data_IF_906453065908
#
_entry.id   IF_906453065908
#
_cell.length_a   1.000
_cell.length_b   1.000
_cell.length_c   1.000
_cell.angle_alpha   90.00
_cell.angle_beta   90.00
_cell.angle_gamma   90.00
#
_symmetry.space_group_name_H-M   'P 1'
#
loop_
_entity.id
_entity.type
_entity.pdbx_description
1 polymer ?
#
# COMPACT_ATOMS: atom_id res chain seq x y z
N UNK A 1 -2.56 -38.06 11.64
CA UNK A 1 -0.62 -37.84 10.59
C UNK A 1 0.14 -36.44 10.69
N UNK A 2 0.81 -36.49 11.30
CA UNK A 2 1.82 -35.43 11.01
C UNK A 2 3.26 -36.01 10.33
N UNK A 3 3.41 -35.32 9.78
CA UNK A 3 4.76 -35.49 9.08
C UNK A 3 5.51 -34.08 8.90
N UNK A 4 6.16 -33.84 10.11
CA UNK A 4 6.90 -32.74 9.96
C UNK A 4 8.28 -32.05 9.31
N UNK A 5 8.42 -32.27 7.63
CA UNK A 5 9.56 -32.50 6.96
C UNK A 5 10.19 -31.09 7.70
N UNK A 6 11.36 -31.25 8.43
CA UNK A 6 12.36 -30.60 8.46
C UNK A 6 13.56 -30.35 7.36
N UNK A 7 13.29 -29.84 6.38
CA UNK A 7 14.27 -29.67 5.35
C UNK A 7 16.12 -29.02 6.11
N UNK A 8 16.65 -30.09 6.58
CA UNK A 8 18.01 -29.07 6.64
C UNK A 8 19.09 -28.71 5.58
N UNK A 9 18.81 -27.43 5.32
CA UNK A 9 19.49 -26.77 4.29
C UNK A 9 20.84 -26.21 4.42
N UNK A 10 21.65 -27.24 4.15
CA UNK A 10 23.34 -27.57 4.34
C UNK A 10 23.71 -26.51 3.15
N UNK A 11 24.17 -25.23 4.00
CA UNK A 11 24.54 -23.93 3.42
C UNK A 11 26.19 -24.46 3.18
N UNK A 12 26.68 -24.91 1.35
CA UNK A 12 27.90 -25.07 1.81
C UNK A 12 28.48 -23.26 1.47
N UNK A 13 29.34 -23.43 2.49
CA UNK A 13 30.38 -22.55 2.57
C UNK A 13 30.94 -22.11 1.56
N UNK A 14 30.95 -21.31 0.81
CA UNK A 14 32.06 -21.01 -0.25
C UNK A 14 33.26 -20.27 0.64
N UNK A 15 34.45 -21.32 0.64
CA UNK A 15 35.70 -20.62 1.82
C UNK A 15 36.31 -19.84 0.42
N UNK A 16 36.21 -18.41 0.66
CA UNK A 16 36.63 -17.24 -0.26
C UNK A 16 38.36 -17.54 0.32
N UNK A 17 39.18 -18.29 -0.49
CA UNK A 17 40.87 -18.55 0.19
C UNK A 17 41.62 -17.14 -0.03
N UNK A 18 41.81 -16.37 0.76
CA UNK A 18 42.46 -15.00 0.25
C UNK A 18 43.93 -15.14 0.28
N UNK A 19 44.70 -15.89 -0.84
CA UNK A 19 46.18 -16.13 -1.16
C UNK A 19 46.51 -14.38 -0.88
N UNK A 20 47.09 -14.39 -0.14
CA UNK A 20 48.22 -12.58 0.26
C UNK A 20 48.87 -12.81 -1.10
N UNK A 21 48.47 -11.89 -1.64
CA UNK A 21 49.44 -11.13 -2.98
C UNK A 21 50.71 -10.78 -2.65
N UNK A 22 52.14 -11.36 -2.86
CA UNK A 22 52.95 -10.92 -2.73
C UNK A 22 53.69 -9.72 -3.85
N UNK A 23 54.33 -8.85 -3.56
CA UNK A 23 54.28 -7.92 -3.93
C UNK A 23 55.20 -8.45 -5.48
N UNK A 24 54.80 -7.46 -6.43
CA UNK A 24 55.93 -7.92 -8.01
C UNK A 24 56.47 -7.03 -8.31
N UNK A 25 58.07 -6.63 -8.45
CA UNK A 25 58.64 -5.46 -8.62
C UNK A 25 57.94 -5.50 -10.08
N UNK A 26 57.87 -4.25 -10.75
CA UNK A 26 57.80 -3.50 -12.61
C UNK A 26 56.67 -4.80 -12.49
N UNK A 27 55.48 -5.35 -11.90
CA UNK A 27 54.13 -5.42 -12.43
C UNK A 27 53.37 -4.33 -13.23
N UNK A 28 52.75 -5.06 -13.98
CA UNK A 28 51.51 -4.17 -14.84
C UNK A 28 50.49 -4.23 -14.40
N UNK A 29 49.71 -4.85 -13.14
CA UNK A 29 48.50 -4.93 -12.69
C UNK A 29 48.05 -5.85 -12.94
N UNK A 30 46.64 -5.91 -12.47
CA UNK A 30 45.72 -7.08 -12.64
C UNK A 30 44.25 -6.86 -11.79
N UNK A 31 42.93 -7.51 -11.84
CA UNK A 31 41.77 -7.49 -11.20
C UNK A 31 42.03 -7.83 -10.14
N UNK A 32 41.09 -6.78 -9.05
CA UNK A 32 40.78 -7.27 -7.85
C UNK A 32 39.07 -7.62 -7.84
N UNK A 33 38.81 -9.21 -7.39
CA UNK A 33 37.52 -9.93 -7.70
C UNK A 33 36.85 -9.64 -6.45
N UNK A 34 35.70 -9.18 -6.26
CA UNK A 34 34.94 -8.82 -4.84
C UNK A 34 33.90 -9.92 -5.52
N UNK A 35 33.62 -10.56 -4.44
CA UNK A 35 32.33 -11.93 -3.87
C UNK A 35 32.17 -12.27 -2.94
N UNK A 36 30.97 -12.44 -2.71
CA UNK A 36 30.08 -13.26 -1.52
C UNK A 36 28.62 -13.52 -1.52
N UNK A 37 28.33 -14.43 -0.80
CA UNK A 37 26.49 -14.65 -1.13
C UNK A 37 25.74 -14.17 0.04
N UNK A 38 24.82 -13.38 -0.56
CA UNK A 38 24.00 -12.66 -0.29
C UNK A 38 22.66 -13.55 0.06
N UNK A 39 22.29 -13.94 1.54
CA UNK A 39 20.81 -15.18 1.66
C UNK A 39 19.80 -14.07 2.34
N UNK A 40 19.05 -13.69 1.55
CA UNK A 40 17.52 -13.77 1.98
C UNK A 40 17.22 -13.91 3.10
N UNK A 41 16.70 -13.07 4.55
CA UNK A 41 15.78 -13.44 5.28
C UNK A 41 14.63 -13.23 5.34
N UNK A 42 13.92 -14.06 5.84
CA UNK A 42 12.10 -13.36 5.62
C UNK A 42 11.98 -11.84 6.83
N UNK A 43 11.50 -11.16 6.18
CA UNK A 43 11.08 -10.07 7.25
C UNK A 43 9.50 -10.22 8.14
N UNK A 44 10.16 -10.62 9.10
CA UNK A 44 8.77 -11.19 10.30
C UNK A 44 8.22 -9.25 10.76
N UNK A 45 6.87 -8.94 9.85
CA UNK A 45 6.14 -7.94 9.90
C UNK A 45 4.87 -8.04 10.56
N UNK A 46 4.48 -7.19 11.64
CA UNK A 46 3.17 -7.11 12.19
C UNK A 46 2.26 -6.49 11.28
N UNK A 47 2.17 -6.85 9.88
CA UNK A 47 1.28 -6.72 9.00
C UNK A 47 0.73 -7.76 8.75
N UNK A 48 -0.58 -7.57 8.09
CA UNK A 48 -0.83 -8.27 6.44
C UNK A 48 -1.26 -7.71 5.83
N UNK A 49 -1.50 -7.57 4.34
CA UNK A 49 -1.63 -6.75 3.47
C UNK A 49 -2.72 -7.89 2.60
N UNK A 50 -3.76 -7.07 2.33
CA UNK A 50 -4.90 -7.56 1.29
C UNK A 50 -4.87 -6.47 0.17
N UNK A 51 -5.03 -7.26 -1.11
CA UNK A 51 -4.81 -6.69 -2.02
C UNK A 51 -6.43 -6.72 -2.93
N UNK A 52 -6.91 -5.89 -3.55
CA UNK A 52 -8.38 -6.04 -4.27
C UNK A 52 -8.41 -6.82 -4.99
N UNK A 53 -9.82 -7.67 -5.31
CA UNK A 53 -10.15 -8.53 -5.86
C UNK A 53 -10.24 -8.22 -7.61
N UNK A 54 -9.80 -9.30 -8.93
CA UNK A 54 -10.14 -8.33 -9.77
C UNK A 54 -11.71 -7.94 -10.27
N UNK A 55 -11.86 -6.72 -10.46
CA UNK A 55 -13.33 -6.10 -10.78
C UNK A 55 -13.80 -6.23 -12.34
N UNK A 56 -14.58 -7.09 -12.26
CA UNK A 56 -15.49 -7.36 -13.59
C UNK A 56 -16.91 -6.79 -14.14
N UNK A 57 -17.50 -6.54 -14.97
CA UNK A 57 -18.80 -6.29 -14.81
C UNK A 57 -18.66 -4.75 -15.43
N UNK A 58 -18.15 -4.46 -15.70
CA UNK A 58 -17.96 -2.04 -15.40
C UNK A 58 -18.25 -2.20 -16.93
N UNK A 59 -18.95 -2.70 -17.06
CA UNK A 59 -20.03 -2.44 -18.77
C UNK A 59 -20.74 -1.25 -18.81
N UNK A 60 -20.50 -0.27 -20.05
CA UNK A 60 -21.31 0.43 -20.33
C UNK A 60 -21.54 0.89 -21.91
N UNK A 61 -22.84 1.22 -21.96
CA UNK A 61 -23.02 1.11 -23.82
C UNK A 61 -22.59 2.85 -23.95
N UNK A 62 -22.00 3.12 -24.88
CA UNK A 62 -21.95 3.83 -25.75
C UNK A 62 -22.33 3.99 -26.95
N UNK A 63 -22.38 5.11 -27.31
CA UNK A 63 -22.94 5.36 -29.05
C UNK A 63 -21.42 5.33 -30.12
N UNK A 64 -21.94 4.91 -31.05
CA UNK A 64 -20.77 5.52 -32.02
C UNK A 64 -20.08 7.03 -32.17
N UNK A 65 -18.94 7.27 -32.17
CA UNK A 65 -18.43 8.29 -32.52
C UNK A 65 -18.61 9.34 -31.48
N UNK A 66 -19.15 8.60 -30.32
CA UNK A 66 -18.37 8.88 -28.25
C UNK A 66 -16.93 8.96 -28.58
N UNK A 67 -16.73 9.28 -27.34
CA UNK A 67 -14.99 9.62 -26.42
C UNK A 67 -15.07 9.62 -25.24
N UNK A 68 -16.40 9.38 -24.44
CA UNK A 68 -16.62 9.22 -22.86
C UNK A 68 -17.75 8.18 -22.78
N UNK A 69 -17.16 7.73 -22.08
CA UNK A 69 -18.14 6.35 -20.57
C UNK A 69 -18.21 7.00 -19.30
N UNK A 70 -19.53 7.06 -18.76
CA UNK A 70 -19.68 7.08 -17.36
C UNK A 70 -20.21 5.81 -16.78
N UNK A 71 -19.58 5.23 -15.85
CA UNK A 71 -19.61 3.67 -14.95
C UNK A 71 -20.07 3.81 -13.73
N UNK A 72 -21.72 3.61 -13.29
CA UNK A 72 -21.44 3.91 -11.89
C UNK A 72 -21.00 2.29 -11.35
N UNK A 73 -20.13 2.87 -9.98
CA UNK A 73 -20.07 2.28 -9.20
C UNK A 73 -21.06 1.14 -8.18
N UNK A 74 -21.43 0.55 -8.87
CA UNK A 74 -22.77 -0.54 -8.17
C UNK A 74 -22.42 -0.96 -6.79
N UNK A 75 -21.02 -1.80 -6.88
CA UNK A 75 -20.36 -2.19 -5.45
C UNK A 75 -18.91 -1.53 -5.03
N UNK A 76 -18.93 -0.99 -4.05
CA UNK A 76 -17.60 -0.79 -3.38
C UNK A 76 -16.07 -1.38 -4.32
N UNK A 77 -15.39 -0.72 -5.07
CA UNK A 77 -13.98 -1.49 -5.46
C UNK A 77 -13.03 -1.28 -3.92
N UNK A 78 -12.68 -2.64 -3.42
CA UNK A 78 -11.36 -2.31 -2.24
C UNK A 78 -10.38 -2.27 -3.35
N UNK A 79 -9.20 -1.52 -2.97
CA UNK A 79 -7.96 -1.49 -3.74
C UNK A 79 -6.51 -2.21 -2.67
N UNK A 80 -6.31 -1.72 -1.45
CA UNK A 80 -5.50 -2.13 -0.55
C UNK A 80 -6.09 -2.20 0.86
N UNK A 81 -6.02 -2.78 1.39
CA UNK A 81 -5.82 -3.01 3.03
C UNK A 81 -4.48 -3.69 3.68
N UNK A 82 -3.94 -2.23 4.90
CA UNK A 82 -2.90 -3.44 5.62
C UNK A 82 -3.12 -2.89 6.67
N UNK A 83 -3.06 -4.50 7.92
CA UNK A 83 -3.65 -4.04 8.70
C UNK A 83 -2.85 -5.00 9.86
N UNK A 84 -2.87 -4.66 11.39
CA UNK A 84 -2.08 -5.83 12.31
C UNK A 84 -2.63 -6.96 12.46
N UNK A 85 -1.70 -8.12 11.90
CA UNK A 85 -2.54 -9.51 11.99
C UNK A 85 -3.28 -10.20 12.91
N UNK A 86 -3.53 -9.42 14.19
CA UNK A 86 -3.83 -9.89 15.15
C UNK A 86 -4.52 -9.00 16.21
N UNK A 87 -5.59 -9.12 17.06
CA UNK A 87 -6.39 -8.28 18.05
C UNK A 87 -5.60 -7.54 19.29
N UNK A 88 -4.04 -8.49 19.74
CA UNK A 88 -2.98 -8.19 19.89
C UNK A 88 -2.30 -7.22 19.11
N UNK A 89 -1.78 -5.84 20.56
CA UNK A 89 -0.79 -5.23 20.19
C UNK A 89 0.54 -5.84 19.49
N UNK A 90 1.51 -4.98 18.78
CA UNK A 90 2.47 -4.95 18.84
C UNK A 90 3.58 -4.03 19.31
N UNK A 91 4.62 -4.78 19.71
CA UNK A 91 6.02 -3.92 20.13
C UNK A 91 6.54 -3.17 18.88
N UNK A 92 6.96 -2.24 18.85
CA UNK A 92 7.23 -0.89 17.65
C UNK A 92 9.33 -1.68 17.63
N UNK A 93 9.16 -1.22 16.03
CA UNK A 93 10.39 -1.87 15.57
C UNK A 93 10.94 -1.03 14.53
N UNK A 94 12.36 -1.04 14.74
CA UNK A 94 12.59 -0.59 13.03
C UNK A 94 12.70 -1.48 11.77
N UNK A 95 12.08 -0.87 10.40
CA UNK A 95 12.64 -1.81 9.52
C UNK A 95 10.80 -2.20 9.30
N UNK A 96 9.69 -1.78 10.12
CA UNK A 96 8.43 -1.98 9.44
C UNK A 96 7.59 -0.98 9.12
N UNK A 97 7.96 0.11 8.95
CA UNK A 97 6.73 1.14 8.54
C UNK A 97 6.26 0.74 6.92
N UNK A 98 4.93 0.77 6.63
CA UNK A 98 4.79 0.11 5.63
C UNK A 98 4.81 1.27 4.26
N UNK A 99 4.97 1.35 3.42
CA UNK A 99 5.12 2.71 2.32
C UNK A 99 4.59 1.95 1.32
N UNK A 100 3.52 2.75 0.56
CA UNK A 100 2.94 2.58 -0.70
C UNK A 100 2.87 2.94 -1.83
N UNK A 101 3.36 2.33 -2.89
CA UNK A 101 3.68 3.04 -4.10
C UNK A 101 1.98 2.47 -5.20
N UNK A 102 1.64 3.38 -6.09
CA UNK A 102 0.47 3.66 -6.51
C UNK A 102 1.23 3.78 -8.12
N UNK A 103 2.19 4.02 -8.64
CA UNK A 103 3.21 4.11 -9.57
C UNK A 103 2.91 5.62 -10.20
N UNK A 104 2.30 6.57 -9.23
CA UNK A 104 1.52 8.06 -9.70
C UNK A 104 0.51 7.74 -10.37
N UNK A 105 -0.25 6.56 -10.09
CA UNK A 105 -1.39 6.32 -10.40
C UNK A 105 -2.86 7.20 -8.99
N UNK A 106 -2.51 7.77 -8.44
CA UNK A 106 -3.36 8.15 -7.17
C UNK A 106 -2.83 9.62 -7.13
N UNK A 107 -3.61 10.62 -7.65
CA UNK A 107 -3.24 12.12 -7.09
C UNK A 107 -4.08 12.90 -6.25
N UNK A 108 -3.77 14.35 -5.69
CA UNK A 108 -4.24 14.74 -4.96
C UNK A 108 -4.94 13.91 -3.61
N UNK A 109 -3.48 13.75 -3.65
CA UNK A 109 -4.00 12.91 -1.69
C UNK A 109 -4.07 13.47 -0.85
N UNK A 110 -3.79 14.67 -0.53
CA UNK A 110 -3.76 16.22 0.23
C UNK A 110 -5.49 16.46 0.30
N UNK A 111 -6.39 16.30 -0.52
CA UNK A 111 -7.54 16.14 0.02
C UNK A 111 -8.31 15.21 0.73
N UNK A 112 -7.39 13.89 0.52
CA UNK A 112 -7.57 13.28 2.21
C UNK A 112 -7.73 14.31 3.22
N UNK A 113 -7.00 15.29 3.51
CA UNK A 113 -6.82 15.36 4.96
C UNK A 113 -8.05 16.04 5.48
N UNK A 114 -8.70 16.81 4.26
CA UNK A 114 -10.18 17.07 5.18
C UNK A 114 -11.17 16.46 4.44
N UNK A 115 -11.06 15.29 4.78
CA UNK A 115 -12.20 13.97 4.35
C UNK A 115 -12.73 14.45 2.80
N UNK A 116 -11.88 14.56 2.18
CA UNK A 116 -12.55 14.46 0.61
C UNK A 116 -11.93 13.69 -0.36
N UNK A 117 -12.50 13.05 -1.37
CA UNK A 117 -11.76 11.92 -2.32
C UNK A 117 -10.38 12.90 -3.03
N UNK A 118 -9.58 11.99 -3.09
CA UNK A 118 -8.05 11.61 -3.78
C UNK A 118 -8.76 11.76 -5.56
N UNK A 119 -7.73 11.11 -6.63
CA UNK A 119 -8.27 10.64 -7.55
C UNK A 119 -7.02 9.29 -8.20
N UNK A 120 -7.82 8.54 -8.54
CA UNK A 120 -7.01 7.67 -9.58
C UNK A 120 -7.49 7.67 -10.55
N UNK A 121 -6.19 7.34 -11.34
CA UNK A 121 -6.18 7.87 -12.54
C UNK A 121 -5.10 6.10 -13.82
N UNK A 122 -5.94 5.90 -14.68
CA UNK A 122 -5.22 4.48 -15.38
C UNK A 122 -5.44 4.93 -16.59
N UNK A 123 -4.09 4.30 -17.09
CA UNK A 123 -4.55 3.84 -18.70
C UNK A 123 -5.32 2.56 -19.03
N UNK A 124 -6.32 3.16 -19.53
CA UNK A 124 -7.32 1.87 -20.30
C UNK A 124 -6.17 1.47 -21.24
N UNK A 125 -6.63 -0.03 -22.25
CA UNK A 125 -6.43 -0.96 -22.65
C UNK A 125 -7.08 -1.33 -23.58
N UNK A 126 -6.90 -2.05 -24.80
CA UNK A 126 -7.54 -2.94 -25.28
C UNK A 126 -6.89 -4.62 -24.86
N UNK A 127 -6.20 -4.85 -24.15
CA UNK A 127 -5.60 -6.04 -23.49
C UNK A 127 -4.00 -5.88 -24.47
N UNK A 128 -4.14 -5.03 -25.37
CA UNK A 128 -2.06 -4.99 -25.94
C UNK A 128 -1.78 -3.39 -26.17
N UNK A 129 -3.03 -2.63 -26.89
CA UNK A 129 -2.73 -0.98 -26.58
C UNK A 129 -3.13 -0.67 -25.95
N UNK A 130 -3.29 1.10 -25.52
CA UNK A 130 -3.27 1.75 -24.93
C UNK A 130 -4.35 2.61 -26.02
N UNK A 131 -5.45 2.87 -24.92
CA UNK A 131 -7.10 3.00 -26.07
C UNK A 131 -7.88 4.36 -25.20
N UNK A 132 -7.28 4.58 -24.06
CA UNK A 132 -7.69 5.89 -23.42
C UNK A 132 -6.87 5.96 -22.00
N UNK A 133 -8.00 6.33 -21.04
CA UNK A 133 -7.98 6.55 -19.55
C UNK A 133 -8.97 6.65 -19.01
N UNK A 134 -9.10 6.04 -17.67
CA UNK A 134 -10.00 6.21 -16.73
C UNK A 134 -10.04 6.87 -15.79
N UNK A 135 -10.26 7.64 -14.61
CA UNK A 135 -10.61 8.62 -14.08
C UNK A 135 -11.69 7.92 -12.41
N UNK A 136 -11.40 8.27 -11.60
CA UNK A 136 -12.51 7.53 -10.32
C UNK A 136 -11.98 8.56 -9.42
N UNK A 137 -12.96 8.99 -8.98
CA UNK A 137 -12.81 9.31 -7.10
C UNK A 137 -12.03 8.17 -6.25
N UNK A 138 -10.93 8.35 -5.57
CA UNK A 138 -10.20 7.50 -4.75
C UNK A 138 -10.33 7.78 -3.06
N UNK A 139 -10.83 6.97 -2.10
CA UNK A 139 -10.39 7.16 -0.82
C UNK A 139 -9.17 6.54 -0.14
N UNK A 140 -8.59 7.03 0.68
CA UNK A 140 -7.52 5.83 1.78
C UNK A 140 -7.57 7.05 3.37
N UNK A 141 -7.71 6.14 4.10
CA UNK A 141 -7.21 6.54 5.61
C UNK A 141 -6.42 5.58 6.13
N UNK A 142 -6.07 5.86 7.05
CA UNK A 142 -5.52 4.69 8.15
C UNK A 142 -5.77 5.09 9.65
N UNK A 143 -5.79 4.32 10.33
CA UNK A 143 -5.84 4.91 12.13
C UNK A 143 -4.26 4.17 12.83
N UNK A 144 -4.31 4.66 13.78
CA UNK A 144 -3.45 3.91 14.47
C UNK A 144 -3.51 4.16 16.13
N UNK A 145 -3.39 3.34 16.73
CA UNK A 145 -3.44 3.49 18.21
C UNK A 145 -1.78 3.44 19.16
N UNK A 146 -1.49 3.90 19.96
CA UNK A 146 0.00 3.58 20.55
C UNK A 146 -0.33 3.57 22.39
N UNK A 147 0.75 2.92 23.06
CA UNK A 147 0.35 2.96 24.32
C UNK A 147 1.78 3.33 24.96
N UNK A 148 2.67 3.42 25.70
CA UNK A 148 3.78 3.47 26.20
C UNK A 148 4.35 3.85 27.99
N UNK A 149 5.67 3.64 28.24
CA UNK A 149 5.50 4.68 29.66
C UNK A 149 6.32 6.06 29.46
N UNK A 150 5.92 6.47 28.13
CA UNK A 150 6.41 7.88 27.84
C UNK A 150 5.74 8.53 27.13
N UNK A 151 3.63 7.64 26.44
CA UNK A 151 3.54 7.97 25.36
C UNK A 151 1.96 8.19 26.32
N UNK A 152 0.83 8.85 26.55
CA UNK A 152 -0.45 8.93 26.52
C UNK A 152 -1.03 7.96 25.57
N UNK A 153 -1.66 6.91 25.87
CA UNK A 153 -2.51 6.04 25.51
C UNK A 153 -3.43 6.93 24.08
N UNK A 154 -2.43 7.10 22.78
CA UNK A 154 -3.48 7.72 22.01
C UNK A 154 -4.50 7.08 20.89
N UNK A 155 -5.13 7.35 20.23
CA UNK A 155 -6.19 6.52 18.66
C UNK A 155 -5.73 8.24 18.21
N UNK A 156 -5.61 8.01 16.64
CA UNK A 156 -5.67 8.99 15.98
C UNK A 156 -5.93 8.59 14.75
N UNK A 157 -5.87 9.31 13.67
CA UNK A 157 -6.22 8.86 12.25
C UNK A 157 -4.49 9.85 11.35
N UNK A 158 -4.37 9.00 11.06
CA UNK A 158 -2.88 9.36 10.06
C UNK A 158 -2.85 9.90 9.10
N UNK A 159 -1.85 10.76 9.06
CA UNK A 159 -0.85 11.27 7.50
C UNK A 159 0.67 10.98 7.48
N UNK A 160 0.76 11.19 6.24
CA UNK A 160 2.30 10.54 6.03
C UNK A 160 2.99 11.94 5.35
N UNK A 161 3.93 12.66 6.18
CA UNK A 161 4.83 13.74 5.76
C UNK A 161 6.47 13.50 5.46
N UNK A 162 6.71 12.08 6.00
CA UNK A 162 8.20 11.90 5.64
C UNK A 162 8.32 10.63 5.40
N UNK A 163 9.13 10.39 5.38
CA UNK A 163 9.71 8.84 4.30
C UNK A 163 9.77 7.67 5.42
N UNK A 164 9.66 8.23 6.80
CA UNK A 164 10.08 7.60 8.30
C UNK A 164 8.10 7.23 8.31
N UNK A 165 7.46 7.90 8.00
CA UNK A 165 6.07 7.98 8.30
C UNK A 165 5.42 6.36 7.47
N UNK A 166 5.18 5.78 8.54
CA UNK A 166 4.30 4.83 8.03
C UNK A 166 3.11 5.38 6.94
N UNK A 167 2.54 4.29 6.27
CA UNK A 167 1.68 4.35 4.90
C UNK A 167 2.27 5.63 4.02
N UNK A 168 3.57 5.85 3.96
CA UNK A 168 3.60 7.23 3.15
C UNK A 168 3.47 6.77 2.15
N UNK A 169 2.29 7.83 0.62
CA UNK A 169 2.43 7.10 -0.65
C UNK A 169 0.84 7.00 -0.89
N UNK A 170 0.27 6.46 0.66
CA UNK A 170 -0.87 5.99 0.17
C UNK A 170 -2.14 7.27 1.38
N UNK A 171 -1.31 7.79 1.93
CA UNK A 171 -2.29 9.21 2.92
C UNK A 171 -1.83 10.76 2.07
N UNK A 172 -2.76 11.83 2.96
CA UNK A 172 -2.62 13.36 2.86
C UNK A 172 -0.80 13.11 3.30
N UNK A 173 0.22 14.23 2.76
CA UNK A 173 0.98 14.61 3.40
C UNK A 173 1.16 16.10 4.24
N UNK A 174 -0.05 15.98 4.33
CA UNK A 174 -0.81 17.34 5.55
C UNK A 174 -1.59 17.11 6.49
N UNK A 175 -1.35 17.76 7.91
CA UNK A 175 -1.76 17.61 8.72
C UNK A 175 -3.26 17.51 8.81
N UNK A 176 -4.90 17.04 9.11
CA UNK A 176 -5.68 17.67 8.64
C UNK A 176 -6.30 17.10 10.00
N UNK A 177 -7.55 17.24 10.30
CA UNK A 177 -9.06 16.90 11.45
C UNK A 177 -8.86 15.53 11.78
N UNK A 178 -9.91 15.56 12.67
CA UNK A 178 -10.60 13.83 12.35
C UNK A 178 -11.12 13.64 11.36
N UNK A 179 -11.49 12.24 11.10
CA UNK A 179 -11.82 11.66 9.80
C UNK A 179 -12.63 10.61 10.29
N UNK A 180 -13.35 10.73 11.53
CA UNK A 180 -14.50 9.36 11.89
C UNK A 180 -15.52 8.79 10.88
N UNK A 181 -15.89 9.79 9.74
CA UNK A 181 -16.21 9.64 8.43
C UNK A 181 -15.34 8.34 7.40
N UNK A 182 -13.94 8.44 7.68
CA UNK A 182 -13.48 7.80 6.77
C UNK A 182 -13.18 6.38 7.47
N UNK A 183 -13.05 6.27 8.90
CA UNK A 183 -13.20 5.00 9.16
C UNK A 183 -14.84 3.95 8.80
N UNK A 184 -15.70 4.60 8.88
CA UNK A 184 -16.90 3.88 8.09
C UNK A 184 -16.70 3.90 6.48
N UNK A 185 -16.33 4.89 5.82
CA UNK A 185 -16.15 4.65 4.35
C UNK A 185 -15.34 3.44 4.30
N UNK A 186 -14.17 3.84 4.71
CA UNK A 186 -13.36 2.39 4.29
C UNK A 186 -13.83 1.09 5.09
N UNK A 187 -14.87 1.33 6.01
CA UNK A 187 -15.67 -0.17 6.59
C UNK A 187 -16.32 -0.14 5.19
N UNK A 188 -16.98 0.37 4.55
CA UNK A 188 -17.96 0.00 3.79
C UNK A 188 -17.06 0.12 2.08
N UNK A 189 -16.00 -0.30 2.46
CA UNK A 189 -15.41 -0.97 1.38
C UNK A 189 -15.18 -2.21 1.65
N UNK A 190 -14.23 -2.66 2.56
CA UNK A 190 -14.31 -3.94 2.93
C UNK A 190 -13.43 -3.79 4.39
N UNK A 191 -15.09 -4.23 5.25
CA UNK A 191 -14.78 -4.35 6.76
C UNK A 191 -14.02 -5.03 7.17
N UNK A 192 -13.23 -6.07 6.75
CA UNK A 192 -11.99 -6.63 6.94
C UNK A 192 -10.64 -5.31 7.10
N UNK A 193 -10.62 -4.85 6.34
CA UNK A 193 -9.58 -3.37 6.08
C UNK A 193 -9.37 -3.13 7.81
N UNK A 194 -10.35 -3.20 8.38
CA UNK A 194 -9.82 -2.75 10.09
C UNK A 194 -10.12 -3.42 11.29
N UNK A 195 -10.32 -5.04 10.74
CA UNK A 195 -10.43 -6.07 11.05
C UNK A 195 -9.28 -5.92 12.01
N UNK A 196 -9.10 -6.47 13.22
CA UNK A 196 -7.80 -6.69 14.54
C UNK A 196 -7.40 -5.22 15.34
N UNK A 197 -7.56 -4.11 14.63
CA UNK A 197 -7.60 -3.08 15.54
C UNK A 197 -7.92 -2.95 16.66
N UNK A 198 -7.06 -2.50 17.25
CA UNK A 198 -6.94 -2.96 18.90
C UNK A 198 -7.04 -1.26 19.27
N UNK A 199 -7.81 -0.73 20.03
CA UNK A 199 -7.86 0.69 20.65
C UNK A 199 -6.71 1.03 21.80
N UNK A 200 -6.63 0.56 22.39
CA UNK A 200 -5.48 0.06 23.69
C UNK A 200 -6.05 0.61 24.70
N UNK A 201 -7.34 0.77 24.81
CA UNK A 201 -7.87 1.52 26.05
C UNK A 201 -8.62 2.63 25.57
N UNK A 202 -8.18 3.23 24.58
CA UNK A 202 -8.82 4.36 24.19
C UNK A 202 -10.27 4.75 23.78
N UNK A 203 -10.45 5.63 24.42
CA UNK A 203 -12.22 5.12 24.09
C UNK A 203 -12.44 6.44 23.13
N UNK A 204 -11.78 7.22 23.05
CA UNK A 204 -11.85 8.36 21.80
C UNK A 204 -10.82 9.08 21.06
N UNK A 205 -10.62 9.11 19.52
CA UNK A 205 -9.95 9.36 19.19
C UNK A 205 -9.41 10.92 18.88
N UNK A 206 -8.42 11.41 18.99
CA UNK A 206 -7.96 12.50 18.95
C UNK A 206 -8.21 13.79 17.94
N UNK A 207 -8.46 14.78 18.05
CA UNK A 207 -9.23 15.74 17.57
C UNK A 207 -8.24 16.01 16.03
N UNK A 208 -7.02 15.51 15.98
CA UNK A 208 -5.98 15.93 14.61
C UNK A 208 -5.35 14.86 14.68
N UNK A 209 -4.78 14.82 13.35
CA UNK A 209 -4.08 13.46 12.73
C UNK A 209 -2.85 13.54 13.40
N UNK A 210 -2.66 11.90 13.17
CA UNK A 210 -0.69 12.54 13.65
C UNK A 210 0.30 11.25 12.84
N UNK A 211 1.06 11.56 12.80
CA UNK A 211 1.57 10.91 12.19
C UNK A 211 2.53 9.65 12.66
N UNK A 212 2.93 8.40 12.43
CA UNK A 212 3.77 7.38 13.16
C UNK A 212 4.95 6.58 12.42
N UNK A 213 6.13 5.98 13.02
CA UNK A 213 6.72 5.30 12.45
C UNK A 213 6.80 3.87 13.13
N UNK A 214 6.01 4.04 13.48
CA UNK A 214 5.92 2.26 14.68
C UNK A 214 6.99 1.71 15.00
N UNK A 215 7.98 2.88 15.21
CA UNK A 215 9.78 2.15 15.73
C UNK A 215 10.62 2.56 16.89
N UNK A 216 8.99 2.95 17.49
CA UNK A 216 9.59 2.93 19.07
C UNK A 216 9.30 1.97 19.85
N UNK A 217 10.38 0.99 20.42
CA UNK A 217 10.73 -0.20 20.80
C UNK A 217 9.90 0.11 22.30
N UNK A 218 9.47 1.25 23.16
CA UNK A 218 9.45 1.18 24.26
C UNK A 218 8.08 1.35 24.15
N UNK A 219 6.83 1.18 22.94
CA UNK A 219 5.85 1.76 22.75
C UNK A 219 5.37 0.17 22.10
N UNK A 220 3.35 -0.21 22.75
CA UNK A 220 3.28 -0.56 21.70
C UNK A 220 1.83 0.08 21.02
N UNK A 221 1.58 -1.22 19.20
CA UNK A 221 0.72 -0.39 18.32
C UNK A 221 -0.08 -1.32 18.05
N UNK A 222 -1.04 -0.59 16.99
CA UNK A 222 -2.04 -1.30 16.75
C UNK A 222 -2.57 -0.28 15.73
N UNK A 223 -2.61 -0.55 13.72
CA UNK A 223 -3.07 0.26 12.83
C UNK A 223 -3.30 -0.54 12.36
N UNK A 224 -4.25 -0.07 10.71
CA UNK A 224 -4.93 -0.36 9.95
C UNK A 224 -5.14 1.07 8.65
N UNK A 225 -5.08 0.37 7.56
CA UNK A 225 -4.98 1.41 6.36
C UNK A 225 -5.91 0.67 5.54
N UNK A 226 -6.87 1.64 4.58
CA UNK A 226 -7.52 0.95 3.42
C UNK A 226 -7.44 1.85 2.33
N UNK A 227 -7.88 1.49 1.14
CA UNK A 227 -8.31 2.34 -0.21
C UNK A 227 -9.13 1.56 -0.95
N UNK A 228 -9.67 2.39 -1.93
CA UNK A 228 -10.43 2.05 -2.91
C UNK A 228 -11.63 3.37 -3.14
N UNK A 229 -12.20 2.68 -4.34
CA UNK A 229 -13.55 3.32 -4.97
C UNK A 229 -15.37 3.16 -4.74
N UNK A 230 -15.42 3.92 -3.64
CA UNK A 230 -16.79 3.83 -2.98
C UNK A 230 -18.10 3.73 -3.79
N UNK A 231 -18.95 2.34 -3.48
CA UNK A 231 -20.01 2.65 -3.83
C UNK A 231 -20.90 3.90 -4.13
N UNK A 232 -21.43 3.83 -5.68
CA UNK A 232 -22.54 4.80 -5.78
C UNK A 232 -21.45 5.94 -6.25
N UNK A 233 -20.44 5.85 -6.55
CA UNK A 233 -19.33 6.80 -7.39
C UNK A 233 -19.49 6.02 -9.05
N UNK A 234 -18.51 7.22 -9.58
CA UNK A 234 -18.75 6.96 -11.02
C UNK A 234 -17.30 6.92 -11.78
N UNK A 235 -16.60 5.91 -12.67
CA UNK A 235 -15.80 5.91 -13.08
C UNK A 235 -15.84 6.60 -14.82
N UNK A 236 -15.12 7.58 -14.77
CA UNK A 236 -14.89 7.95 -15.98
C UNK A 236 -13.77 7.31 -16.97
N UNK A 237 -14.56 6.85 -18.23
CA UNK A 237 -13.44 6.34 -19.30
C UNK A 237 -13.37 7.77 -20.06
N UNK A 238 -12.48 8.01 -20.86
CA UNK A 238 -12.40 8.92 -21.74
C UNK A 238 -11.43 7.85 -23.09
N UNK A 239 -11.92 7.71 -24.58
CA UNK A 239 -11.31 6.92 -25.23
C UNK A 239 -10.42 8.26 -26.04
N UNK A 240 -9.37 7.02 -26.62
CA UNK A 240 -7.98 8.44 -27.35
C UNK A 240 -8.85 8.83 -28.78
N UNK A 241 -9.53 7.37 -29.22
CA UNK A 241 -10.38 7.95 -30.58
C UNK A 241 -11.66 7.48 -30.41
N UNK A 242 -12.78 8.44 -31.27
CA UNK A 242 -13.69 7.94 -30.79
C UNK A 242 -14.50 6.40 -31.27
N UNK A 243 -15.16 5.98 -30.71
CA UNK A 243 -15.91 4.44 -30.06
C UNK A 243 -16.32 3.71 -31.85
N UNK A 244 -16.24 3.02 -32.50
CA UNK A 244 -16.30 2.90 -33.47
C UNK A 244 -17.58 1.88 -33.91
N UNK A 245 -17.74 0.93 -34.27
CA UNK A 245 -19.12 0.30 -34.76
C UNK A 245 -19.16 -1.48 -34.10
N UNK A 246 -17.55 -1.71 -33.85
CA UNK A 246 -17.24 -3.01 -32.84
C UNK A 246 -17.16 -2.92 -31.07
N UNK A 247 -17.66 -3.91 -30.83
CA UNK A 247 -17.74 -3.82 -29.29
C UNK A 247 -16.38 -3.76 -28.97
N UNK A 248 -15.54 -2.75 -27.76
CA UNK A 248 -14.81 -2.47 -26.95
C UNK A 248 -14.54 -3.44 -25.81
N UNK A 249 -13.83 -4.19 -25.57
CA UNK A 249 -13.21 -4.89 -24.38
C UNK A 249 -12.26 -4.26 -24.29
N UNK A 250 -12.17 -3.68 -22.47
CA UNK A 250 -11.13 -3.09 -22.50
C UNK A 250 -10.68 -3.27 -20.41
N UNK A 251 -9.56 -3.02 -20.13
CA UNK A 251 -9.00 -3.34 -18.98
C UNK A 251 -8.51 -1.88 -18.71
N UNK A 252 -8.11 -1.84 -17.34
CA UNK A 252 -7.12 -0.64 -17.02
C UNK A 252 -7.06 -1.77 -15.40
N UNK A 253 -5.43 -1.23 -15.52
CA UNK A 253 -4.44 -2.12 -14.13
C UNK A 253 -3.55 -1.40 -13.20
N UNK A 254 -4.02 -1.10 -12.11
CA UNK A 254 -3.39 -0.35 -10.60
C UNK A 254 -1.83 -1.31 -9.79
N UNK A 255 -0.96 -1.05 -10.25
CA UNK A 255 0.10 -1.61 -9.76
C UNK A 255 -0.01 -0.82 -8.46
N UNK A 256 0.15 -2.17 -7.69
CA UNK A 256 0.74 -1.49 -5.74
C UNK A 256 1.86 -2.47 -5.46
N UNK A 257 2.51 -1.41 -4.71
CA UNK A 257 3.69 -2.13 -4.09
C UNK A 257 3.49 -1.87 -2.57
N UNK A 258 3.87 -2.45 -1.72
CA UNK A 258 4.57 -2.36 -0.61
C UNK A 258 5.44 -2.80 0.07
N UNK A 259 6.59 -1.77 0.74
CA UNK A 259 7.63 -2.05 0.97
C UNK A 259 7.65 -1.16 2.32
N UNK A 260 8.84 -1.84 3.38
CA UNK A 260 9.05 -1.72 4.75
C UNK A 260 10.65 -0.81 4.83
N UNK A 261 9.98 0.42 5.50
CA UNK A 261 11.36 1.26 5.84
C UNK A 261 11.60 1.48 7.56
#
# INVERSE_FOLDING_TARGET
MKKTLIALAVAASAAVSGSAMAWTANGTGGSVDLGGTLTPVNVITPWEVKVGAAVNGLDASIRKGDTGADIPVKKAISVLGIRTIKSAVFTGQQGISPQIEFNGAVSELNNLADANDAVLTLDVTDGVNKIGKMVAPFIAAAQYSVAGPSANSVYKTMYAASPANAFLGGLATVKGRIQEAFSDRVAALDSEFKAHFNEQGVSRIESVSGANSFSNTQHTYSAWYGSGIESGKSIKITLDNPAGVDEIVWKASLPVTVSYQ
#
